data_IF_867658070459
#
_entry.id   IF_867658070459
#
_cell.length_a   1.000
_cell.length_b   1.000
_cell.length_c   1.000
_cell.angle_alpha   90.00
_cell.angle_beta   90.00
_cell.angle_gamma   90.00
#
_symmetry.space_group_name_H-M   'P 1'
#
loop_
_entity.id
_entity.type
_entity.pdbx_description
1 polymer ?
#
# COMPACT_ATOMS: atom_id res chain seq x y z
N UNK A 1 5.84 34.70 9.22
CA UNK A 1 4.79 34.47 9.88
C UNK A 1 4.15 33.21 9.47
N UNK A 2 4.02 31.93 9.84
CA UNK A 2 3.33 30.91 9.34
C UNK A 2 2.17 30.78 10.22
N UNK A 3 0.98 31.30 9.36
CA UNK A 3 -0.03 31.59 10.39
C UNK A 3 -0.67 30.24 10.88
N UNK A 4 -0.86 29.96 11.91
CA UNK A 4 -0.86 28.44 12.10
C UNK A 4 -2.44 28.17 12.04
N UNK A 5 -2.31 27.68 11.02
CA UNK A 5 -4.03 27.12 10.64
C UNK A 5 -4.39 26.14 11.85
N UNK A 6 -5.87 26.73 12.57
CA UNK A 6 -6.69 25.72 13.05
C UNK A 6 -7.43 24.87 12.35
N UNK A 7 -6.86 23.32 13.08
CA UNK A 7 -7.15 22.66 12.30
C UNK A 7 -8.54 21.93 12.19
N UNK A 8 -9.49 22.15 13.33
CA UNK A 8 -11.22 22.17 13.64
C UNK A 8 -11.14 23.40 12.39
N UNK A 9 -11.14 24.51 12.03
CA UNK A 9 -12.22 25.12 11.02
C UNK A 9 -11.61 24.34 10.14
N UNK A 10 -10.18 24.27 9.70
CA UNK A 10 -9.78 23.62 7.99
C UNK A 10 -10.65 22.33 7.72
N UNK A 11 -10.53 21.19 8.70
CA UNK A 11 -11.31 20.42 9.05
C UNK A 11 -13.15 20.71 8.62
N UNK A 12 -13.78 21.68 8.64
CA UNK A 12 -15.34 22.23 8.70
C UNK A 12 -15.11 22.91 6.98
N UNK A 13 -14.09 23.28 6.59
CA UNK A 13 -14.06 23.82 5.42
C UNK A 13 -13.36 23.22 4.12
N UNK A 14 -13.03 22.04 4.61
CA UNK A 14 -12.35 21.32 3.30
C UNK A 14 -13.41 20.33 2.62
N UNK A 15 -13.13 21.03 0.88
CA UNK A 15 -14.10 20.35 0.37
C UNK A 15 -13.31 18.77 -0.86
N UNK A 16 -13.58 17.94 -0.87
CA UNK A 16 -13.17 16.84 -1.54
C UNK A 16 -13.98 16.67 -2.91
N UNK A 17 -13.67 17.19 -3.94
CA UNK A 17 -14.53 17.10 -5.19
C UNK A 17 -13.55 16.47 -6.54
N UNK A 18 -14.23 15.94 -7.33
CA UNK A 18 -13.31 15.79 -8.96
C UNK A 18 -12.75 16.84 -9.10
N UNK A 19 -11.74 16.93 -10.35
CA UNK A 19 -11.11 17.92 -11.16
C UNK A 19 -12.21 18.24 -12.10
N UNK A 20 -11.89 19.20 -12.21
CA UNK A 20 -12.62 19.91 -14.04
C UNK A 20 -11.36 20.72 -14.67
N UNK A 21 -11.58 21.19 -15.64
CA UNK A 21 -10.85 22.05 -16.93
C UNK A 21 -10.46 23.37 -16.01
N UNK A 22 -11.43 24.32 -15.41
CA UNK A 22 -11.45 25.45 -14.73
C UNK A 22 -10.01 25.14 -13.24
N UNK A 23 -9.55 23.92 -12.91
CA UNK A 23 -8.68 23.44 -12.28
C UNK A 23 -7.44 23.91 -12.60
N UNK A 24 -7.14 23.52 -14.35
CA UNK A 24 -5.73 23.33 -14.74
C UNK A 24 -4.66 24.36 -14.28
N UNK A 25 -4.95 25.80 -14.29
CA UNK A 25 -4.01 26.43 -13.60
C UNK A 25 -3.60 26.35 -12.37
N UNK A 26 -4.68 26.16 -11.50
CA UNK A 26 -4.06 25.71 -10.25
C UNK A 26 -3.26 24.40 -9.58
N UNK A 27 -3.99 23.36 -10.50
CA UNK A 27 -3.25 22.17 -10.79
C UNK A 27 -1.59 22.03 -10.68
N UNK A 28 -1.39 23.05 -11.87
CA UNK A 28 -0.09 23.27 -12.15
C UNK A 28 1.04 24.19 -11.41
N UNK A 29 0.06 24.84 -10.74
CA UNK A 29 0.87 25.79 -9.50
C UNK A 29 1.14 24.91 -8.07
N UNK A 30 -0.05 23.98 -8.03
CA UNK A 30 0.08 22.96 -7.42
C UNK A 30 1.37 22.02 -7.60
N UNK A 31 1.34 21.26 -9.10
CA UNK A 31 2.50 19.92 -9.37
C UNK A 31 3.98 21.41 -9.32
N UNK A 32 3.87 22.32 -9.48
CA UNK A 32 5.10 22.95 -9.44
C UNK A 32 5.59 23.01 -8.11
N UNK A 33 4.73 23.41 -6.91
CA UNK A 33 5.14 23.64 -5.58
C UNK A 33 5.49 22.12 -5.44
N UNK A 34 4.85 20.76 -5.30
CA UNK A 34 5.24 19.81 -5.00
C UNK A 34 5.89 19.24 -5.36
N UNK A 35 6.68 19.34 -6.66
CA UNK A 35 7.93 18.37 -7.61
C UNK A 35 8.23 19.61 -8.03
N UNK A 36 8.99 20.64 -7.20
CA UNK A 36 10.40 21.31 -7.93
C UNK A 36 10.89 20.62 -8.76
N UNK A 37 11.52 21.36 -10.16
CA UNK A 37 12.37 20.54 -10.81
C UNK A 37 11.87 19.59 -12.19
N UNK A 38 10.21 18.90 -11.61
CA UNK A 38 9.69 18.42 -12.54
C UNK A 38 8.88 18.71 -13.59
N UNK A 39 8.33 18.54 -15.05
CA UNK A 39 7.71 19.63 -15.86
C UNK A 39 6.42 18.95 -15.18
N UNK A 40 5.43 19.82 -14.69
CA UNK A 40 4.15 20.35 -14.36
C UNK A 40 3.22 19.42 -16.17
N UNK A 41 2.52 18.68 -15.52
CA UNK A 41 1.54 18.60 -16.88
C UNK A 41 0.83 19.68 -17.63
N UNK A 42 0.29 19.52 -18.99
CA UNK A 42 -0.08 19.89 -20.00
C UNK A 42 -1.62 19.90 -19.70
N UNK A 43 -1.92 21.26 -20.60
CA UNK A 43 -3.62 21.11 -20.52
C UNK A 43 -4.71 19.93 -21.33
N UNK A 44 -4.17 19.19 -22.35
CA UNK A 44 -4.03 18.26 -22.83
C UNK A 44 -3.97 16.65 -22.06
N UNK A 45 -3.29 16.75 -21.26
CA UNK A 45 -2.95 15.55 -20.10
C UNK A 45 -4.12 15.50 -19.26
N UNK A 46 -4.41 16.62 -18.69
CA UNK A 46 -5.94 17.18 -17.90
C UNK A 46 -7.19 16.63 -18.58
N UNK A 47 -7.43 17.06 -19.61
CA UNK A 47 -7.88 16.76 -20.59
C UNK A 47 -8.12 15.01 -20.87
N UNK A 48 -7.15 15.03 -21.34
CA UNK A 48 -7.41 13.13 -21.71
C UNK A 48 -7.98 12.16 -20.63
N UNK A 49 -7.11 12.44 -18.96
CA UNK A 49 -7.68 12.43 -17.74
C UNK A 49 -9.03 12.24 -17.72
N UNK A 50 -9.58 13.32 -17.53
CA UNK A 50 -11.54 14.01 -17.50
C UNK A 50 -11.89 13.41 -18.50
N UNK A 51 -11.95 13.21 -19.76
CA UNK A 51 -12.53 12.51 -20.71
C UNK A 51 -12.29 10.73 -20.76
N UNK A 52 -11.24 10.24 -19.95
CA UNK A 52 -11.30 8.81 -19.66
C UNK A 52 -11.94 8.11 -18.42
N UNK A 53 -11.50 9.05 -17.35
CA UNK A 53 -11.88 8.61 -16.10
C UNK A 53 -12.09 9.62 -15.04
N UNK A 54 -12.87 11.03 -15.43
CA UNK A 54 -13.38 12.06 -14.17
C UNK A 54 -13.56 11.66 -12.74
N UNK A 55 -13.97 10.31 -12.82
CA UNK A 55 -14.42 9.93 -11.39
C UNK A 55 -13.16 9.69 -10.40
N UNK A 56 -11.60 9.16 -11.30
CA UNK A 56 -10.37 8.83 -10.67
C UNK A 56 -9.79 10.13 -10.58
N UNK A 57 -9.89 11.56 -10.72
CA UNK A 57 -9.03 12.61 -10.98
C UNK A 57 -9.73 13.62 -9.48
N UNK A 58 -9.36 13.24 -8.39
CA UNK A 58 -9.65 14.13 -7.20
C UNK A 58 -8.93 15.36 -6.90
N UNK A 59 -9.44 16.32 -6.08
CA UNK A 59 -8.68 17.85 -5.92
C UNK A 59 -9.47 17.93 -4.79
N UNK A 60 -8.72 18.46 -3.22
CA UNK A 60 -9.17 19.26 -2.13
C UNK A 60 -8.86 20.14 -2.51
N UNK A 61 -10.35 21.10 -2.00
CA UNK A 61 -10.30 22.63 -1.92
C UNK A 61 -10.48 22.77 -0.85
N UNK A 62 -9.84 24.12 -0.16
CA UNK A 62 -9.69 25.28 1.13
C UNK A 62 -9.88 26.18 0.81
N UNK A 63 -10.57 27.04 1.15
CA UNK A 63 -11.26 28.78 0.84
C UNK A 63 -10.76 28.98 -0.58
N UNK A 64 -11.52 27.96 -1.76
CA UNK A 64 -11.64 28.18 -3.15
C UNK A 64 -9.68 27.59 -3.72
N UNK A 65 -8.76 27.55 -2.87
CA UNK A 65 -7.78 27.15 -3.21
C UNK A 65 -7.50 25.19 -3.17
N UNK A 66 -6.76 25.05 -4.55
CA UNK A 66 -6.50 23.67 -4.16
C UNK A 66 -5.32 23.47 -3.59
N UNK A 67 -5.54 22.96 -2.65
CA UNK A 67 -4.60 21.96 -1.79
C UNK A 67 -4.16 20.85 -1.65
N UNK A 68 -4.61 20.69 -2.63
CA UNK A 68 -4.17 18.75 -2.81
C UNK A 68 -4.84 18.10 -3.92
N UNK A 69 -4.48 16.81 -4.54
CA UNK A 69 -4.86 16.10 -6.04
C UNK A 69 -4.89 15.02 -5.80
N UNK A 70 -5.02 14.27 -6.77
CA UNK A 70 -4.90 12.65 -6.49
C UNK A 70 -5.54 12.31 -7.85
N UNK A 71 -4.71 11.28 -8.66
CA UNK A 71 -5.10 11.08 -10.31
C UNK A 71 -5.14 9.64 -9.81
N UNK A 72 -5.89 8.67 -11.15
CA UNK A 72 -5.44 7.55 -11.00
C UNK A 72 -6.16 7.07 -12.22
N UNK A 73 -6.08 5.40 -12.32
CA UNK A 73 -6.79 5.10 -13.58
C UNK A 73 -7.33 3.71 -12.99
N UNK A 74 -8.05 2.84 -14.01
CA UNK A 74 -8.40 1.32 -13.62
C UNK A 74 -7.44 0.67 -14.79
N UNK A 75 -6.59 -0.43 -14.50
CA UNK A 75 -6.08 -1.33 -14.93
C UNK A 75 -6.48 -2.64 -14.98
N UNK A 76 -6.08 -3.99 -15.74
CA UNK A 76 -5.43 -5.03 -15.27
C UNK A 76 -4.36 -5.05 -15.61
N UNK A 77 -4.09 -4.89 -14.41
CA UNK A 77 -2.27 -4.95 -13.66
C UNK A 77 -1.35 -6.10 -14.38
N UNK A 78 -1.85 -7.33 -14.11
CA UNK A 78 -1.54 -8.58 -15.13
C UNK A 78 -0.93 -8.11 -16.38
N UNK A 79 -1.51 -7.16 -17.55
CA UNK A 79 -1.15 -6.77 -18.82
C UNK A 79 0.38 -5.87 -18.45
N UNK A 80 0.62 -5.35 -17.28
CA UNK A 80 2.22 -4.46 -17.12
C UNK A 80 3.15 -5.61 -16.87
N UNK A 81 3.05 -6.61 -16.72
CA UNK A 81 3.82 -7.55 -16.32
C UNK A 81 4.79 -7.47 -14.80
N UNK A 82 5.77 -8.09 -14.64
CA UNK A 82 6.46 -7.78 -13.22
C UNK A 82 7.16 -6.10 -13.54
N UNK A 83 8.00 -5.60 -14.67
CA UNK A 83 8.12 -4.36 -14.15
C UNK A 83 7.94 -3.67 -15.13
N UNK A 84 7.52 -2.21 -15.18
CA UNK A 84 6.68 -1.25 -15.98
C UNK A 84 7.30 -0.09 -15.72
N UNK A 85 7.37 0.99 -16.29
CA UNK A 85 7.84 2.36 -15.73
C UNK A 85 6.08 3.05 -15.87
N UNK A 86 6.50 4.04 -15.38
CA UNK A 86 5.24 5.68 -14.68
C UNK A 86 4.71 5.51 -16.18
N UNK A 87 5.52 5.74 -17.35
CA UNK A 87 5.25 6.20 -18.50
C UNK A 87 4.00 4.94 -19.50
N UNK A 88 4.59 3.67 -18.96
CA UNK A 88 4.29 2.71 -19.87
C UNK A 88 2.65 2.79 -18.82
N UNK A 89 2.18 2.71 -17.53
CA UNK A 89 1.03 2.44 -17.21
C UNK A 89 0.01 3.74 -17.49
N UNK A 90 0.62 4.90 -17.11
CA UNK A 90 -0.09 6.38 -16.73
C UNK A 90 -0.03 6.66 -18.67
N UNK A 91 0.21 6.25 -19.38
CA UNK A 91 0.29 6.61 -20.94
C UNK A 91 0.91 7.80 -20.41
N UNK A 92 2.16 8.41 -20.60
CA UNK A 92 2.72 9.48 -20.42
C UNK A 92 1.63 10.65 -19.91
N UNK A 93 0.98 10.18 -18.94
CA UNK A 93 0.03 10.92 -18.24
C UNK A 93 -1.33 11.32 -18.81
N UNK A 94 -1.48 10.89 -19.98
CA UNK A 94 -2.85 10.68 -20.88
C UNK A 94 -3.67 9.72 -20.52
N UNK A 95 -3.17 9.01 -19.45
CA UNK A 95 -3.87 7.59 -18.89
C UNK A 95 -5.17 6.66 -20.15
N UNK A 96 -4.04 6.72 -21.54
CA UNK A 96 -4.83 5.86 -22.40
C UNK A 96 -5.02 4.52 -22.16
N UNK A 97 -4.12 4.25 -21.24
CA UNK A 97 -4.30 2.52 -20.69
C UNK A 97 -5.38 2.79 -19.89
N UNK A 98 -6.37 3.38 -19.65
CA UNK A 98 -7.53 3.69 -18.83
C UNK A 98 -8.45 2.22 -19.56
N UNK A 99 -8.45 0.98 -18.76
CA UNK A 99 -9.24 0.00 -18.97
C UNK A 99 -10.49 0.26 -18.08
N UNK A 100 -11.55 0.22 -18.36
CA UNK A 100 -12.57 0.18 -17.55
C UNK A 100 -12.74 -1.35 -16.83
N UNK A 101 -12.86 -2.48 -17.55
CA UNK A 101 -12.99 -4.13 -17.14
C UNK A 101 -12.23 -4.54 -16.37
N UNK A 102 -11.17 -3.66 -15.90
CA UNK A 102 -9.91 -3.78 -15.30
C UNK A 102 -9.63 -4.16 -14.23
N UNK A 103 -9.25 -4.45 -12.86
CA UNK A 103 -9.57 -5.20 -11.46
C UNK A 103 -8.80 -4.09 -10.85
N UNK A 104 -7.98 -3.25 -11.00
CA UNK A 104 -6.93 -2.81 -10.54
C UNK A 104 -7.01 -1.02 -10.38
N UNK A 105 -7.49 0.06 -9.18
CA UNK A 105 -7.26 1.24 -9.32
C UNK A 105 -5.42 1.16 -9.06
N UNK A 106 -5.17 2.13 -10.40
CA UNK A 106 -3.42 2.53 -10.23
C UNK A 106 -3.57 4.07 -9.59
N UNK A 107 -2.78 4.52 -8.69
CA UNK A 107 -2.85 5.89 -8.43
C UNK A 107 -1.56 5.92 -9.41
N UNK A 108 -1.08 7.46 -9.85
CA UNK A 108 -0.07 7.72 -10.94
C UNK A 108 0.32 9.10 -10.20
N UNK A 109 -0.33 9.67 -9.24
CA UNK A 109 0.08 11.25 -8.59
C UNK A 109 -0.99 11.56 -7.44
N UNK A 110 -0.28 11.61 -6.41
CA UNK A 110 -0.48 12.33 -5.14
C UNK A 110 0.25 13.73 -4.63
N UNK A 111 -0.80 14.92 -4.73
CA UNK A 111 -0.48 16.30 -4.45
C UNK A 111 -0.53 16.71 -2.75
N UNK A 112 0.29 17.14 -2.40
CA UNK A 112 -0.37 18.24 -1.24
C UNK A 112 0.50 18.90 -1.37
N UNK A 113 -0.08 20.45 -1.15
CA UNK A 113 0.48 21.97 -0.89
C UNK A 113 1.45 21.91 0.25
N UNK A 114 2.42 21.96 0.20
CA UNK A 114 3.79 22.11 1.54
C UNK A 114 3.26 22.61 2.37
N UNK A 115 2.70 23.62 2.30
CA UNK A 115 1.90 24.38 3.39
C UNK A 115 0.67 23.59 4.58
N UNK A 116 0.34 22.50 3.98
CA UNK A 116 -0.67 22.06 4.23
C UNK A 116 -0.51 20.23 4.42
N UNK A 117 0.91 19.96 4.56
CA UNK A 117 1.31 19.22 4.85
C UNK A 117 1.35 18.76 6.33
N UNK A 118 0.99 17.16 6.77
CA UNK A 118 0.72 17.03 8.14
C UNK A 118 -1.00 17.47 8.49
N UNK A 119 -1.62 18.18 7.69
CA UNK A 119 -3.05 18.20 8.19
C UNK A 119 -3.91 17.30 7.84
N UNK A 120 -3.50 15.69 7.42
CA UNK A 120 -4.35 14.68 6.79
C UNK A 120 -4.72 14.90 5.65
N UNK A 121 -4.35 15.92 4.38
CA UNK A 121 -4.98 15.76 2.97
C UNK A 121 -4.70 14.72 1.95
N UNK A 122 -3.45 14.53 2.38
CA UNK A 122 -2.81 12.95 1.45
C UNK A 122 -4.18 11.92 1.73
N UNK A 123 -4.49 11.66 3.22
CA UNK A 123 -5.24 10.48 3.72
C UNK A 123 -6.58 10.79 3.40
N UNK A 124 -6.96 11.81 3.47
CA UNK A 124 -8.45 12.36 2.85
C UNK A 124 -8.76 11.85 1.33
N UNK A 125 -7.55 11.98 0.01
CA UNK A 125 -7.56 11.59 -1.08
C UNK A 125 -7.28 9.85 -1.33
N UNK A 126 -6.69 9.48 -0.41
CA UNK A 126 -6.49 8.01 0.05
C UNK A 126 -7.77 7.25 0.31
N UNK A 127 -8.55 7.82 1.04
CA UNK A 127 -9.88 7.46 1.59
C UNK A 127 -11.09 7.56 0.16
N UNK A 128 -10.93 8.95 -0.36
CA UNK A 128 -11.37 8.91 -1.55
C UNK A 128 -11.28 7.71 -2.49
N UNK A 129 -9.81 7.55 -2.99
CA UNK A 129 -9.10 6.21 -4.07
C UNK A 129 -10.02 5.04 -3.56
N UNK A 130 -10.21 4.76 -2.04
CA UNK A 130 -10.50 3.59 -0.89
C UNK A 130 -12.17 3.51 -1.63
N UNK A 131 -12.64 4.57 -1.40
CA UNK A 131 -14.51 4.62 -1.55
C UNK A 131 -14.62 4.34 -3.39
N UNK A 132 -13.70 4.77 -3.55
CA UNK A 132 -13.59 4.70 -5.47
C UNK A 132 -13.70 3.57 -5.64
N UNK A 133 -12.36 2.91 -5.20
CA UNK A 133 -12.22 0.96 -5.41
C UNK A 133 -13.63 0.35 -5.26
N UNK A 134 -13.68 0.56 -3.89
CA UNK A 134 -15.23 0.02 -3.32
C UNK A 134 -16.50 -0.28 -4.17
N UNK A 135 -16.46 1.44 -4.50
CA UNK A 135 -18.10 1.62 -5.54
C UNK A 135 -18.01 0.73 -6.77
N UNK A 136 -16.74 0.77 -7.65
CA UNK A 136 -16.73 -0.15 -9.07
C UNK A 136 -16.06 -1.36 -8.93
N UNK A 137 -16.51 -1.69 -7.15
CA UNK A 137 -15.86 -3.17 -7.14
C UNK A 137 -14.37 -3.75 -7.98
N UNK A 138 -13.37 -2.87 -7.65
CA UNK A 138 -11.83 -3.03 -7.31
C UNK A 138 -11.42 -3.95 -6.80
N UNK A 139 -10.80 -4.51 -6.95
CA UNK A 139 -9.93 -5.58 -6.53
C UNK A 139 -8.88 -5.32 -5.35
N UNK A 140 -8.15 -4.17 -6.05
CA UNK A 140 -6.88 -3.70 -5.23
C UNK A 140 -7.00 -2.08 -5.45
N UNK A 141 -6.24 -1.63 -4.74
CA UNK A 141 -5.33 -0.29 -5.40
C UNK A 141 -4.03 -0.46 -5.27
N UNK A 142 -2.92 0.03 -6.32
CA UNK A 142 -1.77 0.03 -6.60
C UNK A 142 -1.37 1.47 -6.68
N UNK A 143 0.19 1.51 -6.64
CA UNK A 143 0.68 3.06 -6.65
C UNK A 143 2.28 2.62 -6.49
N UNK A 144 2.85 3.34 -7.64
CA UNK A 144 4.38 3.58 -7.42
C UNK A 144 4.80 4.54 -6.54
N UNK A 145 4.87 4.12 -5.57
CA UNK A 145 5.43 5.17 -4.49
C UNK A 145 6.95 5.84 -4.78
N UNK A 146 7.19 6.26 -4.78
CA UNK A 146 8.20 7.33 -4.37
C UNK A 146 9.26 7.11 -3.12
N UNK A 147 10.27 7.29 -3.33
CA UNK A 147 11.44 7.69 -1.85
C UNK A 147 12.14 8.33 -2.18
N UNK A 148 11.89 9.88 -1.75
CA UNK A 148 12.64 11.20 -1.99
C UNK A 148 13.60 10.88 -1.02
N UNK A 149 13.80 10.56 0.10
CA UNK A 149 14.95 10.45 0.92
C UNK A 149 15.98 9.71 0.64
N UNK A 150 15.74 8.90 -0.68
CA UNK A 150 16.60 7.72 -0.70
C UNK A 150 17.80 8.09 -1.73
N UNK A 151 18.07 9.88 -1.69
CA UNK A 151 19.24 10.38 -2.86
C UNK A 151 20.09 10.82 -1.65
N UNK A 152 20.10 10.66 -0.33
CA UNK A 152 20.61 11.36 0.80
C UNK A 152 21.49 9.82 1.22
N UNK A 153 21.11 8.88 1.45
CA UNK A 153 21.70 7.16 1.32
C UNK A 153 22.32 6.56 0.26
N UNK A 154 21.96 6.77 -0.67
CA UNK A 154 22.18 6.07 -1.82
C UNK A 154 23.58 5.65 -2.47
N UNK A 155 24.10 6.37 -1.49
CA UNK A 155 26.13 6.27 -1.78
C UNK A 155 26.49 5.24 -0.76
N UNK A 156 25.54 4.73 -0.01
CA UNK A 156 25.96 4.01 1.22
C UNK A 156 25.07 2.42 1.30
N UNK A 157 23.97 2.94 1.00
CA UNK A 157 22.91 2.20 0.98
C UNK A 157 22.68 1.64 -0.12
N UNK A 158 22.30 -0.02 -0.68
CA UNK A 158 21.28 0.11 -1.62
C UNK A 158 20.02 0.11 -1.27
N UNK A 159 18.99 0.48 -2.73
CA UNK A 159 17.37 0.24 -2.28
C UNK A 159 16.76 -0.51 -1.49
N UNK A 160 17.63 -1.63 -1.47
CA UNK A 160 16.58 -2.37 -0.83
C UNK A 160 17.14 -2.81 0.85
N UNK A 161 18.26 -2.09 1.17
CA UNK A 161 18.82 -1.73 2.48
C UNK A 161 18.17 -0.88 3.10
N UNK A 162 18.04 0.60 2.44
CA UNK A 162 17.06 1.95 3.07
C UNK A 162 15.77 1.55 3.40
N UNK A 163 14.92 0.66 1.99
CA UNK A 163 13.72 0.39 2.57
C UNK A 163 13.33 -0.55 3.32
N UNK A 164 14.37 -1.54 3.82
CA UNK A 164 14.25 -2.44 5.11
C UNK A 164 13.96 -1.37 5.99
N UNK A 165 15.35 -0.12 6.41
CA UNK A 165 15.58 0.54 7.34
C UNK A 165 14.16 1.65 7.53
N UNK A 166 13.83 1.74 6.68
CA UNK A 166 12.37 2.80 6.87
C UNK A 166 11.13 2.12 7.53
N UNK A 167 11.44 0.71 6.33
CA UNK A 167 10.02 -0.45 7.14
C UNK A 167 10.40 -0.42 8.63
N UNK A 168 11.17 -0.87 9.06
CA UNK A 168 11.84 -0.72 10.40
C UNK A 168 11.93 0.34 11.42
N UNK A 169 10.98 1.17 10.80
CA UNK A 169 11.12 2.68 11.45
C UNK A 169 12.60 3.23 12.20
N UNK A 170 13.59 2.94 11.41
CA UNK A 170 14.96 3.66 11.92
C UNK A 170 15.59 4.49 10.94
N UNK A 171 14.84 4.58 9.59
CA UNK A 171 14.98 5.33 8.98
C UNK A 171 13.23 6.41 8.51
N UNK A 172 13.25 7.79 8.03
CA UNK A 172 12.49 8.18 7.45
C UNK A 172 11.98 8.58 6.21
N UNK A 173 11.17 7.93 5.83
CA UNK A 173 10.71 8.68 3.86
C UNK A 173 9.02 9.24 4.09
N UNK A 174 8.69 10.55 3.71
CA UNK A 174 7.96 10.44 3.49
C UNK A 174 6.52 10.04 2.75
N UNK A 175 6.93 9.21 2.17
CA UNK A 175 6.09 9.15 0.90
C UNK A 175 6.05 7.28 1.19
N UNK A 176 6.87 6.67 1.55
CA UNK A 176 7.18 5.31 1.83
C UNK A 176 5.70 5.27 3.49
N UNK A 177 6.55 6.16 4.18
CA UNK A 177 5.99 5.93 5.73
C UNK A 177 4.92 6.63 5.56
N UNK A 178 4.41 7.23 4.85
CA UNK A 178 2.65 7.52 4.47
C UNK A 178 2.06 6.79 3.73
N UNK A 179 2.68 5.81 3.24
CA UNK A 179 1.38 4.74 2.22
C UNK A 179 1.84 3.64 3.30
N UNK A 180 2.91 3.40 4.29
CA UNK A 180 2.33 2.44 5.12
C UNK A 180 1.43 2.87 5.74
N UNK A 181 1.15 3.87 6.38
CA UNK A 181 0.06 4.42 7.67
C UNK A 181 -1.02 4.34 6.94
N UNK A 182 -1.63 4.16 5.70
CA UNK A 182 -2.35 4.10 5.03
C UNK A 182 -2.88 2.52 4.57
N UNK A 183 -2.72 2.11 5.35
CA UNK A 183 -2.80 0.15 4.92
C UNK A 183 -1.91 -0.39 3.38
N UNK A 184 -1.30 0.45 3.22
CA UNK A 184 -0.33 0.07 1.98
C UNK A 184 0.67 -1.28 2.16
N UNK A 185 0.79 -2.00 1.55
CA UNK A 185 1.46 -3.28 1.95
C UNK A 185 2.51 -2.95 0.95
N UNK A 186 4.44 -3.39 0.87
CA UNK A 186 5.17 -3.57 -0.30
C UNK A 186 4.74 -4.82 -0.38
N UNK A 187 4.92 -4.50 -2.20
CA UNK A 187 5.23 -5.64 -3.19
C UNK A 187 6.62 -6.02 -3.75
N UNK A 188 7.16 -5.25 -4.11
CA UNK A 188 8.33 -5.37 -4.49
C UNK A 188 8.84 -3.77 -4.83
N UNK A 189 10.15 -3.65 -5.90
CA UNK A 189 10.75 -2.20 -5.78
C UNK A 189 11.02 -2.11 -7.62
N UNK A 190 10.60 -1.30 -7.54
CA UNK A 190 10.24 -0.88 -9.44
C UNK A 190 11.61 0.32 -9.72
N UNK A 191 12.60 -0.71 -10.64
CA UNK A 191 13.69 0.21 -10.90
C UNK A 191 13.40 0.99 -12.01
N UNK A 192 13.68 1.85 -12.32
CA UNK A 192 13.55 2.70 -13.63
C UNK A 192 12.32 3.61 -13.76
N UNK A 193 11.24 3.25 -12.72
CA UNK A 193 10.31 3.66 -12.94
C UNK A 193 10.12 5.12 -13.22
N UNK A 194 10.65 5.81 -12.89
CA UNK A 194 10.10 7.54 -13.18
C UNK A 194 11.72 7.80 -13.45
N UNK A 195 12.49 7.87 -14.24
CA UNK A 195 13.49 8.43 -14.55
C UNK A 195 13.91 10.06 -14.54
N UNK A 196 13.22 10.73 -14.51
CA UNK A 196 13.22 12.39 -14.14
C UNK A 196 13.45 12.22 -11.90
N UNK A 197 13.04 11.33 -11.97
CA UNK A 197 13.23 11.90 -10.42
C UNK A 197 14.27 11.53 -9.50
N UNK A 198 15.08 12.59 -9.37
CA UNK A 198 16.75 12.44 -9.12
C UNK A 198 16.47 11.82 -7.43
N UNK A 199 15.71 12.19 -7.02
CA UNK A 199 15.25 12.26 -5.43
C UNK A 199 15.02 10.66 -5.25
N UNK A 200 14.31 10.03 -5.69
CA UNK A 200 14.15 8.31 -5.56
C UNK A 200 14.99 7.91 -6.30
N UNK A 201 16.29 8.02 -7.44
CA UNK A 201 17.05 7.89 -8.19
C UNK A 201 16.41 6.64 -9.31
N UNK A 202 15.57 7.09 -9.82
CA UNK A 202 14.54 6.57 -10.86
C UNK A 202 13.63 5.51 -10.00
N UNK A 203 13.87 4.84 -8.96
CA UNK A 203 13.15 4.20 -7.95
C UNK A 203 12.27 4.30 -7.47
N UNK A 204 10.68 3.51 -7.56
CA UNK A 204 9.72 3.05 -6.75
C UNK A 204 9.57 2.04 -6.32
N UNK A 205 8.51 1.99 -5.03
CA UNK A 205 7.78 1.06 -4.66
C UNK A 205 6.72 0.69 -4.90
N UNK A 206 6.63 -0.55 -5.49
CA UNK A 206 4.92 -0.90 -5.88
C UNK A 206 4.03 -1.09 -4.48
N UNK A 207 3.47 -0.46 -3.82
CA UNK A 207 2.68 -0.81 -2.95
C UNK A 207 1.22 -1.40 -3.36
N UNK A 208 0.43 -2.60 -3.11
CA UNK A 208 -0.89 -2.27 -2.78
C UNK A 208 -2.02 -2.57 -1.22
N UNK A 209 -2.69 -1.71 -1.92
CA UNK A 209 -4.09 -1.97 -0.71
C UNK A 209 -5.34 -3.08 -1.19
N UNK A 210 -5.59 -3.84 -0.70
CA UNK A 210 -6.55 -5.18 -0.93
C UNK A 210 -7.80 -4.85 -0.15
N UNK A 211 -8.97 -4.61 -1.45
CA UNK A 211 -10.17 -4.17 -1.23
C UNK A 211 -10.72 -5.87 -0.71
N UNK A 212 -11.33 -5.72 0.47
CA UNK A 212 -11.53 -6.73 1.42
C UNK A 212 -13.08 -7.22 1.04
N UNK A 213 -13.84 -6.18 0.31
CA UNK A 213 -15.03 -6.33 0.11
C UNK A 213 -15.10 -6.51 -1.65
N UNK A 214 -14.07 -6.94 -2.07
CA UNK A 214 -13.92 -7.15 -3.99
C UNK A 214 -15.07 -8.40 -3.55
N UNK A 215 -16.33 -8.11 -4.42
CA UNK A 215 -16.78 -9.54 -5.20
C UNK A 215 -16.42 -10.02 -6.45
N UNK A 216 -15.51 -11.05 -6.37
CA UNK A 216 -15.38 -11.37 -8.25
C UNK A 216 -16.35 -11.88 -9.09
N UNK A 217 -16.22 -11.26 -10.58
CA UNK A 217 -17.39 -11.01 -10.95
C UNK A 217 -17.41 -13.13 -11.77
N UNK A 218 -18.78 -13.52 -12.18
CA UNK A 218 -19.35 -14.42 -12.75
C UNK A 218 -17.91 -15.09 -13.42
N UNK A 219 -17.86 -14.46 -14.15
CA UNK A 219 -16.88 -14.72 -14.97
C UNK A 219 -15.09 -15.31 -15.09
N UNK A 220 -14.63 -14.56 -13.42
CA UNK A 220 -13.38 -14.76 -13.20
C UNK A 220 -13.37 -16.18 -12.34
N UNK A 221 -14.57 -16.68 -11.97
CA UNK A 221 -14.51 -17.62 -11.20
C UNK A 221 -14.04 -19.41 -11.97
N UNK A 222 -13.99 -19.22 -13.37
CA UNK A 222 -13.36 -20.05 -14.43
C UNK A 222 -12.15 -19.59 -14.47
N UNK A 223 -11.41 -18.93 -13.95
CA UNK A 223 -9.87 -18.98 -13.77
C UNK A 223 -9.22 -20.07 -13.18
N UNK A 224 -9.09 -21.02 -13.45
CA UNK A 224 -8.38 -22.50 -12.75
C UNK A 224 -8.53 -22.35 -11.17
N UNK A 225 -9.85 -22.95 -10.72
CA UNK A 225 -10.28 -23.30 -9.18
C UNK A 225 -9.40 -24.52 -9.33
N UNK A 226 -8.01 -24.41 -8.77
CA UNK A 226 -7.38 -26.00 -7.95
C UNK A 226 -8.36 -25.55 -6.80
N UNK A 227 -8.96 -26.43 -6.15
CA UNK A 227 -9.08 -26.66 -4.94
C UNK A 227 -8.43 -26.72 -3.86
N UNK A 228 -8.38 -25.19 -2.83
CA UNK A 228 -7.31 -25.47 -2.35
C UNK A 228 -7.74 -26.12 -0.85
N UNK A 229 -7.22 -26.96 -0.42
CA UNK A 229 -7.30 -27.61 0.82
C UNK A 229 -7.01 -26.99 2.19
N UNK A 230 -7.59 -26.86 3.13
CA UNK A 230 -7.17 -25.99 4.13
C UNK A 230 -7.63 -27.07 5.67
N UNK A 231 -6.78 -28.20 5.95
CA UNK A 231 -6.75 -28.36 7.09
C UNK A 231 -6.31 -26.99 8.34
N UNK A 232 -7.42 -27.05 9.34
CA UNK A 232 -7.92 -26.42 10.60
C UNK A 232 -7.72 -27.11 11.71
N UNK A 233 -6.23 -26.69 12.26
CA UNK A 233 -5.86 -27.56 13.43
C UNK A 233 -7.23 -27.17 14.55
N UNK A 234 -7.80 -28.25 15.55
CA UNK A 234 -8.73 -27.85 16.69
C UNK A 234 -7.53 -28.43 17.44
N UNK A 235 -6.69 -27.64 18.11
CA UNK A 235 -5.63 -27.68 19.37
C UNK A 235 -6.22 -27.73 20.29
N UNK A 236 -5.35 -28.72 20.97
CA UNK A 236 -5.72 -28.38 22.90
C UNK A 236 -4.28 -28.60 23.51
N UNK A 237 -4.30 -27.39 24.05
CA UNK A 237 -3.25 -26.87 24.57
C UNK A 237 -2.89 -27.89 25.88
N UNK A 238 -1.97 -28.84 25.64
CA UNK A 238 -1.35 -29.50 27.19
C UNK A 238 -0.33 -29.15 27.89
N UNK A 239 -0.41 -29.32 28.98
CA UNK A 239 1.32 -28.85 29.45
C UNK A 239 2.26 -29.80 28.85
N UNK A 240 3.42 -29.40 28.35
CA UNK A 240 4.78 -30.24 27.34
C UNK A 240 6.00 -29.86 28.79
N UNK A 241 6.46 -31.00 28.29
CA UNK A 241 8.10 -30.72 29.14
C UNK A 241 9.18 -30.10 28.63
N UNK A 242 9.10 -29.95 27.02
CA UNK A 242 10.26 -29.96 26.26
C UNK A 242 9.29 -29.10 25.30
N UNK A 243 10.94 -28.28 24.36
CA UNK A 243 10.65 -27.54 22.77
C UNK A 243 10.15 -29.18 22.19
N UNK A 244 10.79 -29.97 22.21
CA UNK A 244 10.82 -31.29 21.31
C UNK A 244 9.68 -31.68 21.79
N UNK A 245 8.76 -31.78 22.78
CA UNK A 245 7.52 -32.39 22.64
C UNK A 245 6.46 -31.38 21.94
N UNK A 246 6.49 -30.22 21.61
CA UNK A 246 5.90 -28.88 21.05
C UNK A 246 5.86 -29.49 19.48
N UNK A 247 7.14 -29.44 19.01
CA UNK A 247 7.76 -30.22 17.54
C UNK A 247 6.81 -31.31 17.02
N UNK A 248 7.00 -32.51 18.14
CA UNK A 248 6.30 -33.70 17.77
C UNK A 248 5.03 -33.49 17.75
N UNK A 249 4.47 -32.56 18.27
CA UNK A 249 2.57 -32.18 18.64
C UNK A 249 2.34 -31.55 17.05
N UNK A 250 2.90 -30.36 17.09
CA UNK A 250 2.98 -29.89 15.69
C UNK A 250 3.22 -31.07 14.36
N UNK A 251 4.08 -31.27 14.39
CA UNK A 251 4.35 -32.31 13.40
C UNK A 251 3.25 -33.59 13.04
N UNK A 252 2.86 -34.25 14.16
CA UNK A 252 1.80 -34.98 14.00
C UNK A 252 0.44 -34.03 13.19
N UNK A 253 -0.17 -33.14 13.80
CA UNK A 253 -1.04 -32.64 13.10
C UNK A 253 -0.47 -32.08 11.29
N UNK A 254 0.54 -31.67 11.18
CA UNK A 254 1.22 -31.46 9.60
C UNK A 254 0.84 -32.70 8.94
N UNK A 255 1.73 -33.75 9.64
CA UNK A 255 1.33 -35.33 9.09
C UNK A 255 0.25 -35.82 8.33
N UNK A 256 -1.10 -35.59 9.50
CA UNK A 256 -2.15 -36.12 9.37
C UNK A 256 -2.73 -35.16 8.53
N UNK A 257 -2.50 -33.59 8.59
CA UNK A 257 -2.62 -32.69 7.34
C UNK A 257 -2.07 -33.29 6.02
N UNK A 258 -1.13 -33.63 5.89
CA UNK A 258 -0.18 -34.01 4.41
C UNK A 258 -1.50 -35.55 4.57
N UNK A 259 -1.20 -36.60 4.87
CA UNK A 259 -2.11 -37.71 4.74
C UNK A 259 -3.76 -37.17 3.66
N UNK A 260 -4.13 -36.24 4.45
CA UNK A 260 -5.40 -35.59 3.80
C UNK A 260 -5.04 -34.73 2.36
N UNK A 261 -3.92 -34.68 1.67
CA UNK A 261 -2.85 -33.63 0.57
C UNK A 261 -3.63 -32.35 1.11
N UNK A 262 -3.73 -31.66 2.14
CA UNK A 262 -4.05 -30.45 2.52
C UNK A 262 -3.39 -29.40 1.71
N UNK A 263 -3.17 -28.31 1.16
CA UNK A 263 -2.29 -27.56 0.80
C UNK A 263 -1.78 -26.55 1.78
N UNK A 264 -2.75 -26.10 3.02
CA UNK A 264 -2.42 -25.21 3.82
C UNK A 264 -2.94 -26.23 5.09
N UNK A 265 -2.18 -25.67 6.05
CA UNK A 265 -2.44 -26.19 8.14
C UNK A 265 -2.44 -25.16 8.92
N UNK A 266 -3.29 -24.55 9.31
CA UNK A 266 -3.69 -23.67 9.91
C UNK A 266 -3.86 -24.32 11.41
N UNK A 267 -2.97 -23.42 12.25
CA UNK A 267 -3.20 -23.83 13.67
C UNK A 267 -4.04 -22.84 14.69
N UNK A 268 -4.56 -22.45 16.15
CA UNK A 268 -5.19 -21.57 16.19
C UNK A 268 -4.46 -20.70 16.43
N UNK A 269 -4.94 -19.21 16.75
CA UNK A 269 -4.45 -18.11 17.36
C UNK A 269 -3.48 -18.35 18.69
N UNK A 270 -2.02 -18.34 19.08
CA UNK A 270 -1.31 -18.07 20.51
C UNK A 270 -1.12 -19.46 20.79
N UNK A 271 -1.48 -20.37 19.95
CA UNK A 271 -1.07 -22.24 20.24
C UNK A 271 0.27 -22.21 20.64
N UNK A 272 1.37 -21.30 20.39
CA UNK A 272 2.81 -21.01 20.73
C UNK A 272 2.80 -20.46 22.22
N UNK A 273 1.99 -20.63 23.03
CA UNK A 273 1.44 -19.99 24.20
C UNK A 273 1.81 -21.56 25.35
N UNK A 274 1.75 -22.83 24.53
CA UNK A 274 2.06 -23.75 24.88
C UNK A 274 3.41 -23.76 25.56
N UNK A 275 4.48 -23.42 24.95
CA UNK A 275 6.17 -23.38 25.31
C UNK A 275 6.16 -22.55 26.83
N UNK A 276 5.18 -21.71 27.16
CA UNK A 276 5.31 -21.62 28.83
C UNK A 276 5.50 -22.23 29.22
N UNK A 277 4.45 -23.57 29.24
CA UNK A 277 4.09 -24.85 30.03
C UNK A 277 5.50 -25.33 30.91
N UNK A 278 6.69 -25.66 30.08
CA UNK A 278 7.91 -25.81 30.76
C UNK A 278 8.77 -24.93 31.58
N UNK A 279 8.34 -23.59 30.56
CA UNK A 279 8.95 -22.28 31.65
C UNK A 279 8.52 -21.86 33.25
N UNK A 280 9.41 -21.71 34.26
CA UNK A 280 9.20 -21.01 35.69
C UNK A 280 8.48 -20.24 35.75
N UNK A 281 7.41 -20.14 36.68
CA UNK A 281 6.63 -18.82 36.62
C UNK A 281 6.73 -17.67 35.98
N UNK A 282 6.45 -17.59 34.91
CA UNK A 282 6.78 -15.97 34.26
C UNK A 282 5.48 -14.96 34.51
N UNK A 283 5.76 -13.48 34.80
CA UNK A 283 5.11 -12.58 34.65
C UNK A 283 4.45 -13.07 33.40
N UNK A 284 3.56 -12.09 33.00
CA UNK A 284 2.97 -11.56 31.51
C UNK A 284 3.68 -11.13 30.85
N UNK A 285 4.20 -10.06 30.99
CA UNK A 285 4.97 -8.91 30.55
C UNK A 285 6.43 -9.69 30.41
N UNK A 286 7.24 -10.71 31.09
CA UNK A 286 8.13 -11.61 30.36
C UNK A 286 7.86 -12.65 29.53
N UNK A 287 6.40 -13.37 29.33
CA UNK A 287 6.06 -14.56 28.64
C UNK A 287 6.52 -14.22 27.58
N UNK A 288 5.88 -12.74 26.93
CA UNK A 288 6.12 -12.19 25.52
C UNK A 288 7.63 -12.34 24.97
N UNK A 289 8.70 -12.03 25.93
CA UNK A 289 10.15 -12.31 25.99
C UNK A 289 10.70 -13.22 25.95
N UNK A 290 10.16 -14.75 26.77
CA UNK A 290 10.24 -16.08 26.76
C UNK A 290 9.82 -16.50 25.39
N UNK A 291 8.68 -16.22 24.93
CA UNK A 291 8.20 -16.97 23.80
C UNK A 291 9.36 -16.22 22.30
N UNK A 292 9.49 -15.43 22.23
CA UNK A 292 10.32 -14.13 21.39
C UNK A 292 11.63 -15.31 21.64
N UNK A 293 12.04 -15.85 22.33
CA UNK A 293 13.31 -16.55 22.52
C UNK A 293 13.27 -18.07 21.64
N UNK A 294 12.22 -18.35 21.69
CA UNK A 294 12.00 -19.58 20.40
C UNK A 294 11.62 -19.16 18.50
N UNK A 295 11.47 -17.88 18.63
CA UNK A 295 11.45 -17.26 17.47
C UNK A 295 12.10 -18.49 16.28
N UNK A 296 13.92 -18.30 16.52
CA UNK A 296 14.72 -18.82 15.53
C UNK A 296 14.32 -20.10 15.71
N UNK A 297 13.44 -21.11 16.13
CA UNK A 297 13.64 -22.29 16.08
C UNK A 297 12.44 -22.86 15.46
N UNK A 298 11.33 -22.01 14.74
CA UNK A 298 10.28 -21.99 13.98
C UNK A 298 10.16 -21.36 12.89
N UNK A 299 11.03 -20.59 12.65
CA UNK A 299 11.41 -19.76 11.26
C UNK A 299 12.43 -20.59 9.99
#
# INVERSE_FOLDING_TARGET
>A
MVTKIDLEALEKSISVRTLTMDDFDALVRLQTRCFPGMTPWGREHLQSQLERFPQGQFCVEYESHLIGSASSLVVDLDEFGHHHTWDDIAGDGHITNHDPEGDTLYGIEVLVDPAFRGMKIGRRLYDERKKLARRLNLKRIVVGGRVPNYHMHAGRLSIHEYVKQVVAKQFYDPVLTFQLANDFVLKRILPNYLEEDAESRGHALLLEWVNLHYTPHPAEKTRSTFPVRICTVQYQMRRIASFDDFVEQCTYFVSVASGYKSDFVVFPEIFTLQLLSFLPNVRPGLAVRELAAFTPQYL
#
